data_IF_219118625251
#
_entry.id   IF_219118625251
#
_cell.length_a   1.000
_cell.length_b   1.000
_cell.length_c   1.000
_cell.angle_alpha   90.00
_cell.angle_beta   90.00
_cell.angle_gamma   90.00
#
_symmetry.space_group_name_H-M   'P 1'
#
loop_
_entity.id
_entity.type
_entity.pdbx_description
1 polymer ?
#
# COMPACT_ATOMS: atom_id res chain seq x y z
N UNK A 1 -33.04 -1.02 22.41
CA UNK A 1 -31.70 -1.97 21.75
C UNK A 1 -32.08 -1.54 20.54
N UNK A 2 -30.77 -1.21 19.55
CA UNK A 2 -30.76 -0.86 18.42
C UNK A 2 -30.88 -2.23 17.58
N UNK A 3 -31.66 -2.42 16.83
CA UNK A 3 -31.60 -4.21 15.39
C UNK A 3 -30.65 -4.01 15.01
N UNK A 4 -29.75 -4.81 14.81
CA UNK A 4 -29.08 -4.59 13.78
C UNK A 4 -28.65 -5.49 13.05
N UNK A 5 -29.90 -6.21 13.05
CA UNK A 5 -30.62 -6.93 11.55
C UNK A 5 -30.78 -5.56 10.41
N UNK A 6 -31.78 -4.63 10.79
CA UNK A 6 -32.30 -3.81 10.10
C UNK A 6 -30.62 -2.81 9.27
N UNK A 7 -29.62 -2.91 10.02
CA UNK A 7 -28.55 -2.36 8.82
C UNK A 7 -28.37 -2.95 7.71
N UNK A 8 -27.99 -2.20 6.76
CA UNK A 8 -27.44 -3.06 5.84
C UNK A 8 -25.74 -2.85 5.66
N UNK A 9 -25.58 -3.92 4.81
CA UNK A 9 -24.51 -4.71 4.80
C UNK A 9 -22.86 -3.82 5.08
N UNK A 10 -22.78 -2.61 4.50
CA UNK A 10 -21.96 -1.38 4.09
C UNK A 10 -21.83 -0.99 5.67
N UNK A 11 -23.00 -0.69 6.88
CA UNK A 11 -23.05 0.01 7.95
C UNK A 11 -22.31 -1.14 9.16
N UNK A 12 -22.62 -2.48 8.71
CA UNK A 12 -22.43 -3.33 9.22
C UNK A 12 -20.71 -3.68 9.53
N UNK A 13 -20.26 -3.72 8.14
CA UNK A 13 -18.62 -3.73 7.66
C UNK A 13 -17.90 -2.02 8.52
N UNK A 14 -18.61 -1.51 8.20
CA UNK A 14 -18.00 0.30 8.95
C UNK A 14 -18.06 0.05 10.18
N UNK A 15 -18.61 -0.53 11.19
CA UNK A 15 -19.31 -0.64 12.80
C UNK A 15 -18.09 -1.72 13.04
N UNK A 16 -17.82 -2.98 12.41
CA UNK A 16 -16.84 -4.02 12.62
C UNK A 16 -15.26 -3.47 12.41
N UNK A 17 -15.15 -2.69 10.86
CA UNK A 17 -14.11 -1.70 10.83
C UNK A 17 -13.35 -1.11 11.92
N UNK A 18 -14.40 0.04 12.83
CA UNK A 18 -13.86 0.95 14.06
C UNK A 18 -13.29 -0.49 14.83
N UNK A 19 -14.30 -1.10 14.82
CA UNK A 19 -13.59 -2.41 16.50
C UNK A 19 -12.25 -2.91 15.59
N UNK A 20 -11.63 -3.06 14.69
CA UNK A 20 -10.61 -3.85 14.29
C UNK A 20 -10.69 -4.78 13.34
N UNK A 21 -12.36 -5.16 12.95
CA UNK A 21 -12.26 -6.77 12.56
C UNK A 21 -12.64 -6.56 11.05
N UNK A 22 -11.45 -7.31 10.61
CA UNK A 22 -11.81 -7.69 8.57
C UNK A 22 -13.16 -7.74 8.46
N UNK A 23 -13.52 -7.67 6.95
CA UNK A 23 -15.27 -8.28 6.73
C UNK A 23 -15.17 -8.13 5.62
N UNK A 24 -14.10 -8.37 4.53
CA UNK A 24 -13.98 -8.31 3.41
C UNK A 24 -14.73 -10.12 2.70
N UNK A 25 -14.90 -10.75 3.72
CA UNK A 25 -15.10 -11.81 3.04
C UNK A 25 -16.66 -12.68 3.85
N UNK A 26 -17.11 -11.88 4.72
CA UNK A 26 -18.58 -12.38 5.23
C UNK A 26 -19.60 -12.10 4.76
N UNK A 27 -20.51 -13.20 4.70
CA UNK A 27 -21.70 -12.85 4.41
C UNK A 27 -22.83 -11.99 5.32
N UNK A 28 -23.79 -11.48 5.36
CA UNK A 28 -24.53 -11.39 6.18
C UNK A 28 -25.30 -11.78 7.51
N UNK A 29 -25.28 -12.50 7.73
CA UNK A 29 -25.84 -13.06 8.95
C UNK A 29 -24.48 -13.43 9.62
N UNK A 30 -22.93 -13.34 9.06
CA UNK A 30 -21.72 -13.60 9.99
C UNK A 30 -21.37 -12.15 10.33
N UNK A 31 -21.79 -11.36 9.63
CA UNK A 31 -21.47 -9.75 9.76
C UNK A 31 -22.32 -9.85 11.02
N UNK A 32 -23.86 -9.98 11.32
CA UNK A 32 -24.80 -9.60 12.35
C UNK A 32 -24.27 -10.51 13.30
N UNK A 33 -23.75 -11.63 13.41
CA UNK A 33 -23.39 -12.23 14.59
C UNK A 33 -22.09 -12.00 14.90
N UNK A 34 -21.31 -11.04 14.35
CA UNK A 34 -19.92 -10.68 14.64
C UNK A 34 -20.42 -8.86 15.38
N UNK A 35 -20.75 -8.45 15.11
CA UNK A 35 -21.61 -7.18 15.35
C UNK A 35 -22.04 -7.65 16.64
N UNK A 36 -23.37 -8.25 17.23
CA UNK A 36 -23.72 -8.87 18.31
C UNK A 36 -22.15 -9.51 19.46
N UNK A 37 -21.46 -10.18 18.86
CA UNK A 37 -20.47 -10.62 19.96
C UNK A 37 -19.74 -9.58 20.31
N UNK A 38 -19.50 -8.71 19.56
CA UNK A 38 -18.33 -7.28 19.60
C UNK A 38 -19.03 -5.97 20.34
N UNK A 39 -20.44 -6.43 20.61
CA UNK A 39 -21.28 -5.26 21.34
C UNK A 39 -20.91 -6.40 22.91
N UNK A 40 -21.55 -7.67 22.86
CA UNK A 40 -21.26 -8.81 24.29
C UNK A 40 -20.28 -8.50 24.86
N UNK A 41 -18.81 -8.18 24.41
CA UNK A 41 -17.16 -8.15 24.34
C UNK A 41 -16.76 -6.65 25.42
N UNK A 42 -17.84 -5.80 24.79
CA UNK A 42 -18.09 -4.27 24.98
C UNK A 42 -16.47 -4.00 24.22
N UNK A 43 -15.77 -4.56 22.73
CA UNK A 43 -14.88 -4.24 22.26
C UNK A 43 -14.71 -2.51 21.84
N UNK A 44 -13.42 -2.14 22.54
CA UNK A 44 -13.10 -0.48 22.30
C UNK A 44 -13.79 -0.38 20.59
N UNK A 45 -13.11 0.95 20.32
CA UNK A 45 -13.46 1.61 18.55
C UNK A 45 -11.66 1.40 19.03
N UNK A 46 -10.77 0.72 18.09
CA UNK A 46 -9.77 1.35 17.61
C UNK A 46 -9.59 2.48 17.30
N UNK A 47 -8.55 3.13 17.94
CA UNK A 47 -8.47 4.71 17.65
C UNK A 47 -7.39 4.95 16.33
N UNK A 48 -8.39 4.34 15.09
CA UNK A 48 -7.62 4.82 13.58
C UNK A 48 -7.17 6.25 14.06
N UNK A 49 -6.40 6.37 14.57
CA UNK A 49 -5.51 7.76 14.67
C UNK A 49 -4.43 7.58 13.38
N UNK A 50 -5.01 7.81 12.18
CA UNK A 50 -4.21 7.95 11.14
C UNK A 50 -2.95 7.83 10.94
N UNK A 51 -3.12 5.98 10.84
CA UNK A 51 -1.72 5.08 10.84
C UNK A 51 -1.14 5.05 9.65
N UNK A 52 -2.34 5.63 8.65
CA UNK A 52 -1.69 5.61 7.55
C UNK A 52 -0.58 7.26 6.99
N UNK A 53 -0.75 8.21 7.82
CA UNK A 53 -0.08 9.40 7.60
C UNK A 53 1.75 8.96 8.66
N UNK A 54 1.22 8.05 9.59
CA UNK A 54 2.40 8.20 10.24
C UNK A 54 3.16 7.00 9.58
N UNK A 55 2.67 6.09 8.83
CA UNK A 55 3.54 4.83 8.42
C UNK A 55 3.90 5.58 7.38
N UNK A 56 3.25 6.24 6.59
CA UNK A 56 3.67 7.53 5.33
C UNK A 56 5.02 8.25 5.66
N UNK A 57 4.79 9.05 6.84
CA UNK A 57 5.87 9.63 7.35
C UNK A 57 7.03 8.79 7.45
N UNK A 58 6.85 7.53 7.90
CA UNK A 58 8.35 6.75 8.60
C UNK A 58 9.03 6.04 7.26
N UNK A 59 8.05 5.96 6.34
CA UNK A 59 8.52 5.29 5.05
C UNK A 59 9.41 6.46 4.15
N UNK A 60 8.99 7.53 4.30
CA UNK A 60 9.33 9.07 3.50
C UNK A 60 10.69 9.47 3.96
N UNK A 61 10.86 8.91 5.36
CA UNK A 61 11.98 9.62 6.33
C UNK A 61 13.54 8.83 6.44
N UNK A 62 14.43 9.61 5.90
CA UNK A 62 15.66 8.94 5.64
C UNK A 62 16.83 9.32 6.69
N UNK A 63 17.40 8.42 7.65
CA UNK A 63 17.98 9.67 9.14
C UNK A 63 17.42 10.53 9.26
N UNK A 64 17.48 11.78 9.45
CA UNK A 64 16.91 12.91 10.06
C UNK A 64 15.94 13.77 8.88
N UNK A 65 16.05 13.04 7.87
CA UNK A 65 15.14 13.93 7.02
C UNK A 65 14.41 13.13 6.24
N UNK A 66 13.29 13.98 6.33
CA UNK A 66 11.83 13.67 5.93
C UNK A 66 11.28 14.35 4.39
N UNK A 67 11.16 13.21 3.50
CA UNK A 67 11.58 13.93 2.20
C UNK A 67 9.58 14.11 2.08
N UNK A 68 9.01 15.09 1.17
CA UNK A 68 7.89 15.45 0.32
C UNK A 68 7.30 14.27 0.01
N UNK A 69 6.07 14.10 0.52
CA UNK A 69 5.00 13.05 -0.04
C UNK A 69 4.62 12.89 -1.36
N UNK A 70 4.41 12.41 -1.90
CA UNK A 70 4.44 11.71 -3.13
C UNK A 70 2.68 12.55 -4.30
N UNK A 71 2.29 12.63 -2.92
CA UNK A 71 0.86 13.67 -3.73
C UNK A 71 1.15 14.72 -3.41
N UNK A 72 2.27 15.13 -2.66
CA UNK A 72 2.64 16.50 -3.07
C UNK A 72 3.36 17.34 -3.89
N UNK A 73 4.23 16.09 -4.59
CA UNK A 73 5.04 16.75 -5.70
C UNK A 73 3.87 17.04 -7.22
N UNK A 74 4.14 18.29 -7.64
CA UNK A 74 3.56 18.83 -8.63
C UNK A 74 3.42 17.43 -9.90
N UNK A 75 2.22 17.34 -10.50
CA UNK A 75 2.02 16.42 -12.03
C UNK A 75 3.10 16.76 -12.81
N UNK A 76 3.46 18.20 -13.24
CA UNK A 76 4.16 18.14 -14.44
C UNK A 76 5.69 18.18 -13.78
N UNK A 77 6.31 17.84 -12.42
CA UNK A 77 7.66 17.44 -12.02
C UNK A 77 7.88 16.09 -12.40
N UNK A 78 6.94 15.51 -12.89
CA UNK A 78 6.86 13.54 -13.21
C UNK A 78 7.56 13.79 -14.81
N UNK A 79 8.78 13.03 -14.49
CA UNK A 79 9.73 12.33 -16.10
C UNK A 79 9.33 11.05 -16.24
N UNK A 80 8.17 10.82 -17.74
CA UNK A 80 7.77 9.32 -18.20
C UNK A 80 9.01 8.79 -18.59
N UNK A 81 10.50 9.62 -19.12
CA UNK A 81 11.28 8.94 -20.28
C UNK A 81 12.00 7.95 -19.51
N UNK A 82 11.92 6.79 -19.37
CA UNK A 82 12.62 5.72 -18.61
C UNK A 82 14.03 5.60 -18.93
N UNK A 83 14.57 6.86 -20.07
CA UNK A 83 16.28 6.51 -20.64
C UNK A 83 16.39 7.32 -19.01
N UNK A 84 15.93 8.26 -18.26
CA UNK A 84 17.08 8.85 -17.16
C UNK A 84 16.45 8.10 -15.85
N UNK A 85 15.60 6.62 -15.89
CA UNK A 85 15.67 6.33 -14.49
C UNK A 85 16.79 5.71 -14.35
N UNK A 86 17.26 6.12 -13.02
CA UNK A 86 18.51 5.34 -12.44
C UNK A 86 18.42 3.80 -12.33
N UNK A 87 19.87 3.38 -12.56
CA UNK A 87 20.19 1.83 -12.56
C UNK A 87 19.99 1.38 -11.41
N UNK A 88 18.82 0.36 -11.51
CA UNK A 88 18.62 -0.16 -10.59
C UNK A 88 18.52 -1.64 -10.59
N UNK A 89 19.66 -2.62 -10.17
CA UNK A 89 20.18 -3.69 -9.95
C UNK A 89 19.85 -4.81 -9.60
N UNK A 90 19.40 -5.69 -10.21
CA UNK A 90 18.39 -6.58 -9.62
C UNK A 90 18.74 -7.52 -7.93
N UNK A 91 20.24 -7.41 -7.71
CA UNK A 91 20.43 -7.47 -6.63
C UNK A 91 20.21 -6.28 -5.45
N UNK A 92 19.98 -4.86 -5.74
CA UNK A 92 19.36 -3.79 -4.77
C UNK A 92 17.94 -4.28 -4.33
N UNK A 93 17.04 -4.96 -5.65
CA UNK A 93 16.01 -5.48 -5.78
C UNK A 93 15.46 -5.99 -4.50
N UNK A 94 16.47 -7.40 -4.52
CA UNK A 94 16.17 -8.45 -3.88
C UNK A 94 16.93 -8.07 -2.32
N UNK A 95 17.57 -7.21 -2.21
CA UNK A 95 18.73 -6.60 -0.86
C UNK A 95 17.26 -5.80 -0.04
N UNK A 96 16.55 -5.13 -1.13
CA UNK A 96 15.55 -4.41 -0.21
C UNK A 96 14.33 -5.38 0.37
N UNK A 97 13.71 -6.52 -0.61
CA UNK A 97 13.17 -7.40 -0.25
C UNK A 97 13.68 -8.60 1.12
N UNK A 98 14.51 -8.66 1.21
CA UNK A 98 14.84 -9.19 2.59
C UNK A 98 15.12 -8.28 3.74
N UNK A 99 15.95 -7.52 3.31
CA UNK A 99 15.31 -6.53 4.47
C UNK A 99 13.74 -6.01 4.70
N UNK A 100 13.16 -6.17 4.01
CA UNK A 100 11.36 -6.06 4.34
C UNK A 100 10.89 -7.38 4.95
N UNK A 101 11.89 -8.07 5.12
CA UNK A 101 11.44 -9.25 5.91
C UNK A 101 10.52 -10.43 4.98
N UNK A 102 10.75 -10.67 3.63
CA UNK A 102 10.63 -11.63 2.52
C UNK A 102 11.31 -13.10 3.18
N UNK A 103 11.09 -14.16 3.32
CA UNK A 103 11.55 -15.12 3.22
C UNK A 103 12.53 -15.71 1.82
N UNK A 104 13.27 -16.89 2.39
CA UNK A 104 14.37 -16.96 1.03
C UNK A 104 13.43 -18.06 -0.22
N UNK A 105 11.75 -18.34 0.65
CA UNK A 105 11.19 -19.29 -0.50
C UNK A 105 10.31 -18.20 -1.51
N UNK A 106 9.91 -17.35 -0.60
CA UNK A 106 8.99 -16.35 -1.12
C UNK A 106 10.10 -15.76 -2.04
N UNK A 107 11.03 -15.19 -1.87
CA UNK A 107 12.12 -14.83 -2.88
C UNK A 107 12.42 -15.53 -3.98
N UNK A 108 12.40 -16.83 -3.81
CA UNK A 108 12.84 -18.10 -4.86
C UNK A 108 11.65 -18.12 -5.52
N UNK A 109 10.28 -17.87 -4.61
CA UNK A 109 8.88 -17.61 -5.81
C UNK A 109 8.22 -16.58 -5.89
N UNK A 110 9.04 -15.50 -6.49
CA UNK A 110 9.12 -14.16 -6.56
C UNK A 110 7.78 -13.73 -7.95
N UNK A 111 8.13 -15.28 -8.69
CA UNK A 111 7.36 -14.93 -9.60
C UNK A 111 5.81 -15.20 -9.81
N UNK A 112 5.52 -16.08 -8.95
CA UNK A 112 4.11 -16.20 -8.42
C UNK A 112 3.51 -15.56 -7.00
N UNK A 113 4.58 -14.39 -6.56
CA UNK A 113 3.80 -13.24 -6.04
C UNK A 113 2.85 -12.07 -6.54
N UNK A 114 2.11 -11.88 -6.17
CA UNK A 114 1.22 -10.93 -6.40
C UNK A 114 1.69 -9.64 -7.41
N UNK A 115 2.75 -8.79 -6.62
CA UNK A 115 3.48 -7.84 -6.99
C UNK A 115 3.95 -8.21 -8.44
N UNK A 116 4.04 -9.58 -8.59
CA UNK A 116 4.95 -9.49 -10.10
C UNK A 116 3.57 -9.81 -11.13
N UNK A 117 2.79 -10.66 -10.74
CA UNK A 117 1.63 -11.17 -11.19
C UNK A 117 1.03 -9.70 -11.83
N UNK A 118 0.70 -9.00 -11.33
CA UNK A 118 0.21 -7.20 -11.18
C UNK A 118 1.05 -6.80 -12.78
N UNK A 119 2.44 -6.97 -12.62
CA UNK A 119 3.31 -6.79 -13.54
C UNK A 119 2.86 -7.51 -14.69
N UNK A 120 3.07 -8.84 -14.89
CA UNK A 120 2.78 -9.80 -15.93
C UNK A 120 1.42 -9.41 -16.90
N UNK A 121 0.36 -9.04 -15.85
CA UNK A 121 -1.17 -9.21 -16.58
C UNK A 121 -1.36 -7.28 -16.87
N UNK A 122 -0.36 -6.88 -17.07
CA UNK A 122 -0.48 -5.45 -17.49
C UNK A 122 -1.08 -4.11 -16.42
N UNK A 123 -1.44 -4.38 -15.36
CA UNK A 123 -1.78 -4.03 -13.82
C UNK A 123 -0.68 -2.67 -13.78
N UNK A 124 0.58 -2.92 -14.26
CA UNK A 124 1.41 -1.19 -13.76
C UNK A 124 1.56 -0.85 -14.89
N UNK A 125 0.74 0.79 -14.94
CA UNK A 125 1.52 1.31 -16.13
C UNK A 125 2.06 3.13 -16.22
N UNK A 126 2.24 4.07 -16.04
CA UNK A 126 2.92 4.86 -16.03
C UNK A 126 4.15 4.78 -15.59
N UNK A 127 4.69 4.51 -15.52
CA UNK A 127 5.91 4.62 -14.77
C UNK A 127 7.07 6.11 -14.85
N UNK A 128 6.94 6.85 -13.83
CA UNK A 128 7.74 7.94 -13.53
C UNK A 128 8.59 8.39 -12.92
N UNK A 129 9.56 8.72 -13.09
CA UNK A 129 10.92 9.47 -12.15
C UNK A 129 10.77 10.95 -11.38
N UNK A 130 11.17 11.20 -10.34
CA UNK A 130 11.71 12.37 -10.27
C UNK A 130 12.31 12.18 -9.02
N UNK A 131 13.64 13.58 -9.66
CA UNK A 131 14.58 13.67 -8.36
C UNK A 131 14.19 14.82 -7.38
N UNK A 132 14.29 14.34 -6.01
CA UNK A 132 13.82 15.02 -4.74
C UNK A 132 14.67 16.08 -4.42
N UNK A 133 16.09 15.23 -4.30
CA UNK A 133 17.00 16.44 -3.80
C UNK A 133 18.88 15.69 -4.68
N UNK A 134 19.49 16.01 -4.39
CA UNK A 134 20.86 15.45 -4.97
C UNK A 134 20.85 13.94 -4.73
N UNK A 135 20.36 13.65 -3.72
CA UNK A 135 20.71 11.82 -3.08
C UNK A 135 19.32 11.42 -3.67
N UNK A 136 18.63 11.18 -3.95
CA UNK A 136 17.24 10.85 -3.87
C UNK A 136 16.14 11.28 -4.93
N UNK A 137 15.64 10.00 -5.79
CA UNK A 137 14.43 10.01 -6.45
C UNK A 137 13.21 9.41 -6.38
N UNK A 138 12.03 9.67 -6.83
CA UNK A 138 10.95 9.16 -6.52
C UNK A 138 10.81 8.33 -7.58
N UNK A 139 10.66 6.75 -7.40
CA UNK A 139 10.17 6.35 -8.59
C UNK A 139 8.06 5.65 -8.48
N UNK A 140 7.49 6.37 -9.53
CA UNK A 140 6.28 5.79 -9.30
C UNK A 140 5.93 4.97 -10.56
N UNK A 141 4.69 4.34 -10.52
CA UNK A 141 3.50 3.72 -11.16
C UNK A 141 2.14 4.09 -10.49
N UNK A 142 1.40 3.91 -11.50
CA UNK A 142 -0.10 3.43 -11.48
C UNK A 142 -0.64 2.44 -11.44
N UNK A 143 -1.00 1.74 -10.68
CA UNK A 143 -1.30 0.36 -10.20
C UNK A 143 -3.17 -0.07 -10.55
N UNK A 144 -3.55 -0.79 -10.78
CA UNK A 144 -5.15 -1.40 -11.18
C UNK A 144 -5.44 -2.18 -10.48
N UNK A 145 -6.48 -2.49 -9.81
CA UNK A 145 -6.69 -2.98 -9.07
C UNK A 145 -7.12 -4.60 -9.62
N UNK A 146 -6.68 -5.46 -9.42
CA UNK A 146 -6.81 -7.34 -9.98
C UNK A 146 -8.46 -7.45 -9.50
N UNK A 147 -9.23 -7.03 -8.41
CA UNK A 147 -10.39 -7.38 -7.69
C UNK A 147 -11.52 -5.97 -8.03
N UNK A 148 -10.62 -5.15 -8.30
CA UNK A 148 -11.71 -3.66 -8.80
C UNK A 148 -11.20 -3.05 -9.79
N UNK A 149 -11.01 -3.73 -11.52
CA UNK A 149 -10.87 -2.58 -12.51
C UNK A 149 -11.55 -1.76 -12.55
N UNK A 150 -12.89 -1.42 -11.98
CA UNK A 150 -13.65 -0.51 -12.39
C UNK A 150 -13.45 0.65 -11.13
N UNK A 151 -12.28 0.55 -9.92
CA UNK A 151 -12.21 1.72 -9.78
C UNK A 151 -10.93 2.45 -9.93
N UNK A 152 -10.51 3.40 -9.46
CA UNK A 152 -9.30 4.56 -9.96
C UNK A 152 -8.01 3.73 -9.77
N UNK A 153 -6.99 3.78 -10.53
CA UNK A 153 -5.55 3.60 -10.31
C UNK A 153 -5.10 3.52 -8.92
N UNK A 154 -4.74 2.60 -8.12
CA UNK A 154 -3.36 3.43 -6.48
C UNK A 154 -2.12 3.75 -7.06
N UNK A 155 -2.04 4.70 -6.60
CA UNK A 155 -0.32 5.12 -7.26
C UNK A 155 0.78 4.07 -6.40
N UNK A 156 2.09 3.45 -6.37
CA UNK A 156 2.51 2.78 -5.97
C UNK A 156 3.71 3.55 -6.34
N UNK A 157 4.67 3.67 -5.15
CA UNK A 157 6.10 4.40 -4.88
C UNK A 157 7.26 3.63 -4.79
N UNK A 158 8.53 4.42 -4.53
CA UNK A 158 9.85 3.63 -4.74
C UNK A 158 11.00 4.98 -4.73
N UNK A 159 11.47 4.95 -2.79
CA UNK A 159 12.45 5.64 -2.94
C UNK A 159 13.54 5.39 -3.38
N UNK A 160 14.41 5.66 -4.26
CA UNK A 160 15.54 5.37 -4.18
C UNK A 160 16.59 6.50 -3.97
N UNK A 161 18.37 5.81 -3.75
CA UNK A 161 18.91 6.48 -4.07
C UNK A 161 19.82 6.77 -4.92
N UNK A 162 20.37 7.62 -5.49
CA UNK A 162 21.45 7.77 -6.66
C UNK A 162 22.55 6.69 -6.94
N UNK A 163 22.81 5.38 -5.91
CA UNK A 163 23.33 4.35 -6.13
C UNK A 163 22.82 3.57 -7.00
N UNK A 164 21.18 3.62 -6.96
CA UNK A 164 20.27 2.61 -7.37
C UNK A 164 19.68 2.34 -6.09
N UNK A 165 20.67 1.91 -4.89
CA UNK A 165 19.99 1.22 -3.97
C UNK A 165 18.02 2.26 -3.75
N UNK A 166 17.65 1.09 -3.07
CA UNK A 166 15.87 1.13 -2.71
C UNK A 166 15.69 1.18 -1.16
N UNK A 167 15.24 2.41 -0.87
CA UNK A 167 15.68 2.85 0.53
C UNK A 167 14.38 2.21 1.41
N UNK A 168 13.31 3.21 0.34
CA UNK A 168 11.72 2.01 0.89
C UNK A 168 10.70 2.59 -0.32
N UNK A 169 9.64 2.01 0.38
CA UNK A 169 8.57 1.81 -1.17
C UNK A 169 7.07 1.94 -0.55
N UNK A 170 5.98 2.49 -0.68
CA UNK A 170 4.49 2.88 -0.53
C UNK A 170 3.37 2.34 -1.71
N UNK A 171 2.06 2.46 -1.15
CA UNK A 171 1.26 2.69 -2.09
C UNK A 171 0.26 3.80 -1.33
N UNK A 172 -0.47 4.79 -2.43
CA UNK A 172 -1.62 5.03 -2.14
C UNK A 172 -2.90 4.77 -1.48
N UNK A 173 -3.00 2.95 -1.87
CA UNK A 173 -3.89 1.85 -1.57
C UNK A 173 -3.91 1.82 0.09
N UNK A 174 -5.51 2.07 0.92
CA UNK A 174 -5.70 2.23 2.26
C UNK A 174 -5.83 0.42 2.34
N UNK A 175 -5.34 -0.42 1.36
CA UNK A 175 -5.68 -1.68 2.15
C UNK A 175 -4.50 -2.83 2.06
N UNK A 176 -3.21 -1.91 1.81
CA UNK A 176 -1.80 -2.59 1.79
C UNK A 176 -0.83 -2.41 2.50
N UNK A 177 -0.66 -2.91 3.37
CA UNK A 177 0.29 -3.17 4.22
C UNK A 177 1.63 -4.68 3.64
N UNK A 178 1.17 -4.68 2.30
CA UNK A 178 2.18 -6.05 1.82
C UNK A 178 3.01 -4.89 0.18
N UNK A 179 4.58 -4.73 0.90
CA UNK A 179 5.19 -5.13 -0.17
C UNK A 179 5.89 -6.45 0.20
#
# INVERSE_FOLDING_TARGET
MEDLNAYQVPALKHYLCTKGITTSIYRKADLNKLCELAREIDLGDIQTEDDYVDMDVRRRTVGDLILPSVGEVNVSDWNGDLQNILDIAIADVFVYLINFGWDQNRLHSYKVDKGYLLYQNNHIDRVRMRPINADYSYIVCNTTPETRQSEDPYRTWLLVKTDGCIRSGGCSCVACCIL
#
